data_IF_476811593834
#
_entry.id   IF_476811593834
#
_cell.length_a   1.000
_cell.length_b   1.000
_cell.length_c   1.000
_cell.angle_alpha   90.00
_cell.angle_beta   90.00
_cell.angle_gamma   90.00
#
_symmetry.space_group_name_H-M   'P 1'
#
loop_
_entity.id
_entity.type
_entity.pdbx_description
1 polymer ?
#
# COMPACT_ATOMS: atom_id res chain seq x y z
N UNK A 1 -7.88 61.44 -2.99
CA UNK A 1 -8.54 61.77 -4.25
C UNK A 1 -9.40 60.48 -4.33
N UNK A 2 -11.07 60.87 -4.68
CA UNK A 2 -12.58 60.30 -4.18
C UNK A 2 -12.54 59.27 -5.56
N UNK A 3 -11.48 59.73 -6.63
CA UNK A 3 -12.20 58.83 -7.89
C UNK A 3 -10.96 57.87 -7.56
N UNK A 4 -9.56 57.93 -7.74
CA UNK A 4 -9.06 56.81 -7.81
C UNK A 4 -9.12 55.95 -6.57
N UNK A 5 -9.73 56.15 -5.18
CA UNK A 5 -9.90 55.40 -4.62
C UNK A 5 -11.01 54.47 -4.94
N UNK A 6 -12.53 55.02 -5.34
CA UNK A 6 -13.33 54.24 -6.23
C UNK A 6 -12.94 53.35 -7.25
N UNK A 7 -11.87 53.86 -8.20
CA UNK A 7 -11.57 52.80 -9.03
C UNK A 7 -10.77 51.45 -8.62
N UNK A 8 -9.62 52.13 -7.51
CA UNK A 8 -9.34 51.15 -7.21
C UNK A 8 -9.72 50.01 -6.13
N UNK A 9 -11.09 50.11 -5.56
CA UNK A 9 -12.25 49.69 -4.93
C UNK A 9 -12.93 48.42 -5.97
N UNK A 10 -13.79 48.59 -7.01
CA UNK A 10 -14.01 48.35 -7.85
C UNK A 10 -13.18 47.41 -8.63
N UNK A 11 -11.81 47.41 -9.04
CA UNK A 11 -10.81 46.14 -9.66
C UNK A 11 -10.71 45.37 -8.32
N UNK A 12 -10.77 45.84 -7.45
CA UNK A 12 -10.37 44.95 -6.11
C UNK A 12 -11.91 43.90 -6.18
N UNK A 13 -12.50 44.44 -6.06
CA UNK A 13 -13.94 43.78 -6.14
C UNK A 13 -14.22 42.92 -7.75
N UNK A 14 -14.27 43.01 -8.57
CA UNK A 14 -13.99 42.36 -9.50
C UNK A 14 -12.83 41.11 -9.47
N UNK A 15 -11.54 41.32 -8.76
CA UNK A 15 -10.52 40.64 -8.65
C UNK A 15 -11.41 39.42 -7.35
N UNK A 16 -11.93 39.91 -5.97
CA UNK A 16 -12.31 39.21 -4.88
C UNK A 16 -13.24 37.99 -5.71
N UNK A 17 -14.23 38.71 -6.50
CA UNK A 17 -15.38 37.83 -7.21
C UNK A 17 -14.96 36.63 -8.20
N UNK A 18 -14.04 36.90 -8.89
CA UNK A 18 -12.87 36.17 -9.71
C UNK A 18 -12.67 35.19 -8.99
N UNK A 19 -11.96 35.42 -7.65
CA UNK A 19 -11.66 34.31 -7.15
C UNK A 19 -12.11 33.48 -6.36
N UNK A 20 -13.41 34.42 -6.04
CA UNK A 20 -14.59 33.63 -5.46
C UNK A 20 -14.97 32.37 -6.40
N UNK A 21 -15.21 32.74 -7.50
CA UNK A 21 -15.67 32.03 -8.65
C UNK A 21 -14.73 30.82 -8.32
N UNK A 22 -13.74 31.01 -8.51
CA UNK A 22 -12.94 30.02 -8.63
C UNK A 22 -12.42 28.91 -7.72
N UNK A 23 -12.56 29.62 -6.03
CA UNK A 23 -13.24 28.66 -4.80
C UNK A 23 -14.28 28.12 -4.87
N UNK A 24 -15.05 28.65 -5.62
CA UNK A 24 -16.66 27.50 -5.66
C UNK A 24 -16.29 26.41 -6.79
N UNK A 25 -15.78 26.55 -7.92
CA UNK A 25 -14.98 25.94 -8.58
C UNK A 25 -14.14 24.96 -8.30
N UNK A 26 -13.29 25.01 -7.33
CA UNK A 26 -12.42 24.09 -6.49
C UNK A 26 -13.24 22.86 -5.94
N UNK A 27 -14.23 24.39 -5.39
CA UNK A 27 -15.26 23.37 -4.20
C UNK A 27 -16.07 22.21 -4.81
N UNK A 28 -16.39 22.38 -5.68
CA UNK A 28 -17.36 21.35 -5.95
C UNK A 28 -16.12 20.92 -7.24
N UNK A 29 -15.54 20.64 -7.67
CA UNK A 29 -14.53 19.38 -7.55
C UNK A 29 -14.52 18.66 -6.51
N UNK A 30 -13.93 18.81 -5.37
CA UNK A 30 -13.61 18.35 -4.37
C UNK A 30 -15.02 17.69 -4.39
N UNK A 31 -16.06 18.13 -4.05
CA UNK A 31 -17.42 17.11 -3.67
C UNK A 31 -17.78 16.64 -4.88
N UNK A 32 -17.40 16.23 -5.69
CA UNK A 32 -17.20 15.28 -6.95
C UNK A 32 -16.83 14.33 -6.57
N UNK A 33 -15.34 14.29 -6.38
CA UNK A 33 -14.46 13.51 -6.36
C UNK A 33 -14.27 13.00 -5.08
N UNK A 34 -14.91 13.34 -4.05
CA UNK A 34 -15.42 12.61 -2.69
C UNK A 34 -16.44 11.63 -3.25
N UNK A 35 -17.72 11.86 -3.65
CA UNK A 35 -18.74 11.48 -4.13
C UNK A 35 -18.15 10.29 -5.08
N UNK A 36 -17.19 10.32 -5.86
CA UNK A 36 -16.51 9.67 -6.93
C UNK A 36 -15.79 8.32 -6.04
N UNK A 37 -15.21 8.82 -4.96
CA UNK A 37 -14.40 8.41 -4.05
C UNK A 37 -15.19 7.10 -3.33
N UNK A 38 -16.52 8.06 -2.66
CA UNK A 38 -17.49 7.17 -1.94
C UNK A 38 -18.09 5.72 -2.61
N UNK A 39 -18.32 6.29 -3.92
CA UNK A 39 -18.90 5.52 -4.86
C UNK A 39 -18.03 4.15 -4.99
N UNK A 40 -16.66 4.66 -5.49
CA UNK A 40 -15.54 3.27 -5.57
C UNK A 40 -15.35 2.56 -4.52
N UNK A 41 -15.51 3.24 -3.07
CA UNK A 41 -15.51 2.37 -2.28
C UNK A 41 -17.25 1.44 -1.58
N UNK A 42 -18.21 2.07 -2.36
CA UNK A 42 -19.69 1.19 -1.93
C UNK A 42 -18.91 0.26 -3.07
N UNK A 43 -18.65 0.51 -4.17
CA UNK A 43 -18.35 -0.83 -5.41
C UNK A 43 -17.33 -1.69 -5.16
N UNK A 44 -16.09 -1.05 -4.37
CA UNK A 44 -15.13 -2.55 -3.66
C UNK A 44 -15.46 -3.21 -2.31
N UNK A 45 -16.40 -2.76 -1.57
CA UNK A 45 -17.98 -3.28 -0.43
C UNK A 45 -18.95 -3.98 -1.34
N UNK A 46 -19.41 -3.80 -2.44
CA UNK A 46 -20.41 -5.12 -2.93
C UNK A 46 -19.52 -6.19 -3.96
N UNK A 47 -18.59 -5.81 -3.58
CA UNK A 47 -18.22 -6.74 -4.42
C UNK A 47 -16.87 -7.66 -3.31
N UNK A 48 -17.55 -8.77 -2.62
CA UNK A 48 -16.52 -9.17 -1.21
C UNK A 48 -16.53 -10.61 -2.26
N UNK A 49 -15.02 -10.21 -3.22
CA UNK A 49 -14.60 -11.36 -4.06
C UNK A 49 -14.02 -12.10 -3.06
N UNK A 50 -14.22 -13.30 -2.61
CA UNK A 50 -13.69 -14.57 -1.83
C UNK A 50 -13.78 -14.53 -0.12
N UNK A 51 -14.48 -13.71 0.17
CA UNK A 51 -14.55 -14.01 1.79
C UNK A 51 -13.94 -12.44 2.56
N UNK A 52 -13.27 -12.04 1.99
CA UNK A 52 -12.15 -10.69 2.36
C UNK A 52 -13.04 -9.07 2.77
N UNK A 53 -12.38 -9.04 4.10
CA UNK A 53 -12.81 -7.42 4.39
C UNK A 53 -11.39 -6.50 4.19
N UNK A 54 -12.68 -5.61 4.08
CA UNK A 54 -10.99 -4.33 3.30
C UNK A 54 -11.38 -3.23 4.25
N UNK A 55 -10.61 -2.87 5.32
CA UNK A 55 -10.78 -1.58 6.11
C UNK A 55 -9.78 -0.30 5.64
N UNK A 56 -9.90 0.59 5.02
CA UNK A 56 -9.40 2.12 5.13
C UNK A 56 -9.05 2.66 6.30
N UNK A 57 -7.27 2.80 6.15
CA UNK A 57 -6.88 3.02 6.98
C UNK A 57 -5.72 4.75 6.58
N UNK A 58 -5.43 5.46 7.39
CA UNK A 58 -4.53 6.38 7.39
C UNK A 58 -3.30 6.45 8.19
N UNK A 59 -2.34 6.57 7.97
CA UNK A 59 -0.88 6.87 8.37
C UNK A 59 -0.99 7.79 9.45
N UNK A 60 -0.41 7.48 10.39
CA UNK A 60 -0.30 8.50 12.09
C UNK A 60 0.84 8.76 11.98
N UNK A 61 2.26 8.01 11.90
CA UNK A 61 3.27 7.81 12.15
C UNK A 61 4.34 6.98 10.82
N UNK A 62 5.22 7.61 11.28
CA UNK A 62 6.10 6.47 10.79
C UNK A 62 7.60 6.15 11.39
N UNK A 63 8.07 5.31 11.82
CA UNK A 63 8.67 5.05 12.57
C UNK A 63 10.21 5.32 11.51
N UNK A 64 11.16 6.23 12.40
CA UNK A 64 12.22 6.63 11.75
C UNK A 64 13.68 6.02 12.23
N UNK A 65 13.73 5.35 12.70
CA UNK A 65 15.00 4.48 12.98
C UNK A 65 15.03 3.42 11.78
N UNK A 66 16.58 4.08 11.51
CA UNK A 66 17.08 3.42 10.11
C UNK A 66 17.13 1.65 10.26
N UNK A 67 16.69 1.11 11.16
CA UNK A 67 16.62 -0.02 11.21
C UNK A 67 15.79 -0.66 10.62
N UNK A 68 14.55 -0.41 11.59
CA UNK A 68 12.81 -0.59 11.03
C UNK A 68 12.58 -0.12 10.41
N UNK A 69 11.43 -0.73 9.44
CA UNK A 69 10.54 -0.16 8.65
C UNK A 69 8.80 -0.29 8.72
N UNK A 70 8.44 0.27 9.66
CA UNK A 70 7.21 0.20 10.07
C UNK A 70 6.53 1.49 10.20
N UNK A 71 5.57 1.42 9.99
CA UNK A 71 4.34 2.40 10.34
C UNK A 71 3.10 2.28 11.22
N UNK A 72 2.50 3.62 11.62
CA UNK A 72 1.50 3.14 12.66
C UNK A 72 0.00 3.73 11.72
N UNK A 73 -1.08 3.17 11.77
CA UNK A 73 -2.25 3.66 11.33
C UNK A 73 -3.10 4.09 12.29
N UNK A 74 -4.38 4.56 11.91
CA UNK A 74 -4.99 4.93 12.71
C UNK A 74 -6.90 3.99 12.99
N UNK A 75 -6.30 2.85 12.49
CA UNK A 75 -7.21 1.67 13.00
C UNK A 75 -6.70 0.52 13.66
N UNK A 76 -6.96 0.46 14.92
CA UNK A 76 -7.31 -0.86 15.75
C UNK A 76 -8.18 -1.76 16.02
N UNK A 77 -8.21 -2.30 16.79
CA UNK A 77 -9.09 -3.82 17.28
C UNK A 77 -10.70 -2.94 17.38
N UNK A 78 -10.76 -1.76 17.94
CA UNK A 78 -11.95 -1.75 17.93
C UNK A 78 -12.68 -1.57 16.70
N UNK A 79 -11.76 -1.02 15.47
CA UNK A 79 -11.90 -1.03 14.18
C UNK A 79 -12.33 -2.48 13.54
N UNK A 80 -12.12 -3.54 14.38
CA UNK A 80 -11.65 -5.05 13.68
C UNK A 80 -10.53 -5.35 12.90
N UNK A 81 -9.45 -4.78 12.71
CA UNK A 81 -8.00 -4.98 12.52
C UNK A 81 -7.70 -6.49 13.37
N UNK A 82 -7.21 -7.14 12.55
CA UNK A 82 -6.37 -8.26 13.11
C UNK A 82 -5.01 -8.75 12.89
N UNK A 83 -4.21 -9.13 13.89
CA UNK A 83 -2.97 -9.67 13.98
C UNK A 83 -2.82 -10.73 12.22
N UNK A 84 -1.45 -10.08 11.96
CA UNK A 84 -1.13 -10.85 10.59
C UNK A 84 -1.98 -10.15 9.26
N UNK A 85 -2.92 -9.34 9.35
CA UNK A 85 -3.89 -8.80 8.73
C UNK A 85 -2.69 -8.18 7.31
N UNK A 86 -3.12 -8.75 5.71
CA UNK A 86 -2.02 -7.55 4.75
C UNK A 86 -2.63 -6.41 4.75
N UNK A 87 -1.57 -5.57 4.31
CA UNK A 87 -1.67 -3.88 4.12
C UNK A 87 -1.29 -3.53 2.70
N UNK A 88 -1.96 -2.82 1.85
CA UNK A 88 -1.60 -2.48 0.41
C UNK A 88 -2.02 -0.87 0.26
N UNK A 89 -1.14 -0.24 -0.96
CA UNK A 89 -1.47 0.59 -1.35
C UNK A 89 -1.84 0.28 -2.52
N UNK A 90 -2.51 1.58 -3.35
CA UNK A 90 -3.34 1.52 -4.72
C UNK A 90 -2.74 0.26 -6.16
N UNK A 91 -1.41 0.32 -5.13
CA UNK A 91 -0.69 -0.65 -6.19
C UNK A 91 -0.16 -1.75 -6.19
N UNK A 92 -0.11 -1.98 -4.97
CA UNK A 92 0.29 -3.46 -3.96
C UNK A 92 0.46 -3.86 -2.52
N UNK A 93 1.18 -4.97 -2.54
CA UNK A 93 0.92 -5.26 -0.99
C UNK A 93 2.33 -4.28 -0.22
N UNK A 94 2.58 -3.22 0.90
CA UNK A 94 3.23 -2.81 1.58
C UNK A 94 3.58 -3.58 2.68
N UNK A 95 2.89 -4.60 3.19
CA UNK A 95 3.58 -5.26 4.92
C UNK A 95 2.43 -5.87 5.03
N UNK A 96 2.42 -6.12 6.78
CA UNK A 96 1.10 -6.75 7.70
C UNK A 96 0.90 -5.78 9.01
N UNK A 97 -0.02 -6.51 9.69
CA UNK A 97 -0.10 -6.02 11.14
C UNK A 97 0.84 -6.86 11.80
N UNK A 98 1.86 -5.96 12.41
CA UNK A 98 2.58 -6.87 13.62
C UNK A 98 2.07 -6.62 15.03
N UNK A 99 1.53 -5.68 15.25
CA UNK A 99 0.89 -5.19 16.53
C UNK A 99 -0.86 -4.47 15.96
N UNK A 100 -1.80 -4.87 16.97
CA UNK A 100 -3.08 -4.55 17.31
C UNK A 100 -2.92 -4.02 18.40
N UNK A 101 -3.33 -2.68 18.64
CA UNK A 101 -3.75 -2.02 19.77
C UNK A 101 -5.41 -0.99 19.85
N UNK A 102 -5.77 -0.94 21.05
CA UNK A 102 -6.92 -0.32 20.95
C UNK A 102 -7.75 0.69 19.44
N UNK A 103 -7.22 1.68 19.59
CA UNK A 103 -6.97 2.64 18.39
C UNK A 103 -6.07 2.94 17.10
N UNK A 104 -5.16 1.99 16.84
CA UNK A 104 -4.22 2.19 16.26
C UNK A 104 -3.73 0.86 16.16
N UNK A 105 -2.56 0.39 14.97
CA UNK A 105 -1.91 -0.89 14.72
C UNK A 105 -0.53 -0.81 13.75
N UNK A 106 0.23 -1.42 14.45
CA UNK A 106 1.52 -1.18 13.86
C UNK A 106 1.43 -1.88 12.89
N UNK A 107 2.50 -2.02 11.65
CA UNK A 107 2.79 -2.38 10.11
C UNK A 107 4.08 -2.65 10.13
N UNK A 108 4.47 -3.48 9.70
CA UNK A 108 6.16 -3.73 9.34
C UNK A 108 5.55 -3.79 7.87
N UNK A 109 6.54 -3.03 7.08
CA UNK A 109 6.51 -2.94 5.54
C UNK A 109 7.58 -4.18 5.29
N UNK A 110 7.44 -4.94 3.48
CA UNK A 110 7.99 -5.31 3.55
C UNK A 110 9.59 -5.33 2.83
N UNK A 111 10.01 -3.92 3.04
CA UNK A 111 11.04 -3.20 3.11
C UNK A 111 12.36 -3.93 4.58
N UNK A 112 11.17 -3.79 5.17
CA UNK A 112 12.19 -3.92 6.67
C UNK A 112 13.09 -5.59 6.72
N UNK A 113 13.66 -5.77 7.21
CA UNK A 113 14.85 -7.21 7.46
C UNK A 113 14.26 -8.06 7.94
N UNK A 114 13.41 -8.02 8.98
CA UNK A 114 12.42 -9.28 9.61
C UNK A 114 11.40 -9.61 8.49
N UNK A 115 11.28 -8.44 7.67
CA UNK A 115 10.04 -9.02 7.00
C UNK A 115 10.27 -9.94 5.97
N UNK A 116 9.34 -11.50 5.45
CA UNK A 116 9.42 -12.11 4.84
C UNK A 116 7.87 -12.22 3.93
N UNK A 117 7.79 -12.45 2.68
CA UNK A 117 6.36 -12.12 2.01
C UNK A 117 6.78 -13.79 1.01
N UNK A 118 5.65 -14.78 1.20
CA UNK A 118 5.79 -15.40 -0.08
C UNK A 118 5.09 -15.03 -1.33
N UNK A 119 6.02 -15.07 -1.81
CA UNK A 119 5.56 -14.85 -3.53
C UNK A 119 5.78 -15.92 -4.59
N UNK A 120 5.03 -15.65 -5.31
CA UNK A 120 5.13 -16.05 -6.96
C UNK A 120 5.75 -15.33 -7.99
N UNK A 121 5.81 -16.31 -8.62
CA UNK A 121 6.39 -15.24 -10.30
C UNK A 121 5.18 -15.39 -11.38
N UNK A 122 4.63 -14.22 -11.14
CA UNK A 122 3.20 -14.39 -12.28
C UNK A 122 3.31 -15.08 -13.76
N UNK A 123 4.39 -15.36 -14.58
CA UNK A 123 4.83 -15.45 -15.52
C UNK A 123 5.10 -17.17 -15.49
N UNK A 124 5.08 -17.71 -14.97
CA UNK A 124 5.27 -19.03 -14.62
C UNK A 124 5.00 -20.11 -12.88
N UNK A 125 4.63 -19.41 -12.00
CA UNK A 125 4.20 -19.81 -10.50
C UNK A 125 4.98 -20.38 -9.95
N UNK A 126 6.53 -19.77 -10.36
CA UNK A 126 7.87 -20.09 -9.56
C UNK A 126 7.67 -19.11 -8.12
N UNK A 127 7.38 -19.92 -6.80
CA UNK A 127 7.58 -19.45 -5.77
C UNK A 127 8.81 -19.58 -5.45
N UNK A 128 8.40 -18.21 -4.26
CA UNK A 128 10.11 -18.05 -3.47
C UNK A 128 9.60 -17.09 -2.44
N UNK A 129 10.66 -16.88 -1.39
CA UNK A 129 10.05 -15.85 -0.24
C UNK A 129 10.97 -14.71 -0.54
N UNK A 130 10.36 -12.98 -1.07
CA UNK A 130 10.77 -12.29 -0.81
C UNK A 130 11.31 -11.27 0.50
N UNK A 131 12.31 -11.14 1.03
CA UNK A 131 12.60 -10.39 2.08
C UNK A 131 13.61 -9.18 1.89
N UNK A 132 12.61 -7.75 2.70
CA UNK A 132 13.56 -6.67 2.97
C UNK A 132 14.61 -6.45 2.94
N UNK A 133 15.42 -6.10 3.28
CA UNK A 133 17.40 -5.36 3.20
C UNK A 133 17.19 -3.80 3.85
N UNK A 134 16.32 -3.29 4.55
CA UNK A 134 16.41 -2.14 4.97
C UNK A 134 16.52 -0.81 4.03
N UNK A 135 16.21 -0.84 2.52
CA UNK A 135 16.06 -0.21 1.28
C UNK A 135 14.19 -0.07 1.41
N UNK A 136 13.92 1.14 0.83
CA UNK A 136 12.52 1.28 0.36
C UNK A 136 12.42 1.16 -0.95
N UNK A 137 13.64 0.64 -2.12
CA UNK A 137 13.46 0.65 -3.21
C UNK A 137 13.86 -0.56 -3.95
N UNK A 138 14.26 -1.77 -2.70
CA UNK A 138 15.09 -2.79 -3.17
C UNK A 138 14.27 -3.91 -2.05
N UNK A 139 13.92 -4.80 -2.49
CA UNK A 139 14.02 -6.16 -1.91
C UNK A 139 14.76 -7.45 -2.75
N UNK A 140 14.46 -8.41 -2.12
CA UNK A 140 15.30 -9.71 -2.68
C UNK A 140 14.98 -10.81 -2.45
N UNK A 141 15.41 -11.65 -3.25
CA UNK A 141 14.37 -13.13 -3.22
C UNK A 141 15.92 -14.09 -2.82
N UNK A 142 15.25 -15.19 -2.08
CA UNK A 142 16.20 -16.07 -1.41
C UNK A 142 15.93 -17.29 -1.86
N UNK A 143 16.93 -18.07 -1.41
CA UNK A 143 16.71 -19.80 -2.03
C UNK A 143 16.48 -20.09 -3.69
N UNK A 144 16.94 -19.27 -4.42
CA UNK A 144 16.55 -19.47 -5.96
C UNK A 144 17.61 -20.48 -6.90
N UNK A 145 17.66 -21.60 -7.17
CA UNK A 145 18.69 -22.41 -7.74
C UNK A 145 18.76 -21.85 -9.04
N UNK A 146 20.06 -21.91 -9.43
CA UNK A 146 21.07 -21.21 -10.52
C UNK A 146 20.27 -21.45 -12.06
N UNK A 147 19.53 -22.46 -11.78
CA UNK A 147 18.73 -23.29 -12.85
C UNK A 147 17.11 -23.15 -13.37
N UNK A 148 16.87 -21.67 -12.19
CA UNK A 148 15.48 -21.20 -12.19
C UNK A 148 15.17 -20.54 -13.66
N UNK A 149 14.11 -20.20 -13.85
CA UNK A 149 13.50 -19.74 -15.04
C UNK A 149 12.79 -18.63 -14.82
N UNK A 150 13.99 -17.60 -14.53
CA UNK A 150 13.70 -16.15 -13.91
C UNK A 150 14.43 -15.02 -14.79
N UNK A 151 13.33 -13.66 -15.03
CA UNK A 151 14.01 -12.63 -15.99
C UNK A 151 13.40 -11.33 -15.12
N UNK A 152 14.33 -10.08 -15.77
CA UNK A 152 14.52 -9.13 -15.42
C UNK A 152 12.70 -8.75 -16.23
N UNK A 153 12.15 -7.85 -15.70
CA UNK A 153 10.87 -7.57 -15.12
C UNK A 153 9.78 -8.29 -15.03
N UNK A 154 10.12 -9.26 -14.56
CA UNK A 154 8.99 -10.57 -13.86
C UNK A 154 8.29 -10.41 -12.93
N UNK A 155 7.00 -9.95 -12.96
CA UNK A 155 6.23 -9.56 -11.74
C UNK A 155 6.33 -10.79 -10.78
N UNK A 156 6.40 -10.08 -9.00
CA UNK A 156 6.13 -11.16 -8.21
C UNK A 156 4.67 -10.40 -7.91
N UNK A 157 3.80 -11.63 -7.07
CA UNK A 157 2.89 -11.24 -6.61
C UNK A 157 2.98 -12.28 -5.54
N UNK A 158 1.26 -12.20 -4.54
CA UNK A 158 1.96 -12.96 -3.15
C UNK A 158 1.16 -14.49 -3.73
N UNK A 159 1.92 -15.56 -2.93
CA UNK A 159 1.35 -16.71 -3.54
C UNK A 159 0.14 -17.33 -2.29
N UNK A 160 -0.35 -16.75 -1.68
CA UNK A 160 -1.26 -17.20 -0.84
C UNK A 160 -1.06 -18.18 0.33
N UNK A 161 0.24 -18.66 0.36
CA UNK A 161 1.15 -19.20 1.06
C UNK A 161 0.97 -19.11 2.49
N UNK A 162 0.61 -19.34 3.69
CA UNK A 162 0.72 -19.15 4.86
C UNK A 162 -0.36 -18.33 5.24
N UNK A 163 -1.54 -18.31 4.06
CA UNK A 163 -2.90 -17.46 5.03
C UNK A 163 -2.53 -16.14 5.47
N UNK A 164 -1.68 -15.50 5.13
CA UNK A 164 -1.48 -14.00 5.47
C UNK A 164 -1.67 -13.16 4.69
N UNK A 165 -1.25 -13.30 3.57
CA UNK A 165 -1.39 -12.49 2.36
C UNK A 165 -2.70 -13.52 1.35
N UNK A 166 -3.37 -12.35 0.53
CA UNK A 166 -4.28 -12.98 -0.37
C UNK A 166 -3.67 -13.46 -1.35
N UNK A 167 -4.16 -14.20 -2.36
CA UNK A 167 -3.30 -14.61 -3.68
C UNK A 167 -3.43 -13.71 -4.66
N UNK A 168 -2.38 -13.67 -5.43
CA UNK A 168 -2.79 -12.44 -6.84
C UNK A 168 -2.17 -11.05 -6.66
N UNK A 169 -1.69 -10.31 -5.55
CA UNK A 169 -1.43 -8.86 -4.87
C UNK A 169 -0.09 -8.93 -5.69
N UNK A 170 0.29 -8.12 -6.14
CA UNK A 170 1.40 -7.15 -6.47
C UNK A 170 2.48 -7.01 -5.79
N UNK A 171 3.94 -7.54 -5.74
CA UNK A 171 4.51 -6.79 -4.36
C UNK A 171 5.40 -6.43 -5.54
N UNK A 172 6.36 -6.88 -6.46
CA UNK A 172 7.54 -6.17 -6.88
C UNK A 172 7.47 -6.96 -8.66
N UNK A 173 8.60 -5.62 -8.61
CA UNK A 173 9.32 -6.27 -10.16
C UNK A 173 10.85 -6.57 -10.38
N UNK A 174 11.21 -7.54 -10.80
CA UNK A 174 12.18 -8.09 -10.71
C UNK A 174 13.42 -7.08 -11.40
N UNK A 175 14.35 -6.69 -10.67
CA UNK A 175 15.22 -5.56 -11.28
C UNK A 175 16.87 -5.89 -11.98
N UNK A 176 17.25 -7.13 -10.65
CA UNK A 176 18.43 -7.21 -11.16
C UNK A 176 18.60 -8.74 -10.30
N UNK A 177 19.67 -9.88 -11.77
CA UNK A 177 19.47 -11.09 -11.43
C UNK A 177 21.39 -11.36 -11.39
N UNK A 178 21.74 -11.77 -10.56
CA UNK A 178 23.27 -12.42 -10.40
C UNK A 178 23.24 -13.60 -10.29
N UNK A 179 24.75 -14.13 -11.34
CA UNK A 179 25.20 -15.75 -11.30
C UNK A 179 26.38 -15.74 -10.29
N UNK A 180 26.48 -15.79 -9.41
CA UNK A 180 27.93 -15.89 -8.74
C UNK A 180 28.57 -17.18 -8.86
N UNK A 181 29.91 -17.13 -10.16
CA UNK A 181 30.25 -18.87 -10.42
C UNK A 181 31.14 -19.24 -8.76
N UNK A 182 30.60 -20.16 -8.71
CA UNK A 182 30.71 -21.17 -7.32
C UNK A 182 29.43 -21.07 -6.51
N UNK A 183 28.40 -20.46 -6.42
CA UNK A 183 27.01 -20.94 -5.73
C UNK A 183 26.55 -21.46 -6.62
N UNK A 184 25.65 -21.81 -5.57
CA UNK A 184 24.22 -22.94 -6.23
C UNK A 184 22.88 -21.94 -6.20
N UNK A 185 22.80 -20.79 -5.57
CA UNK A 185 22.20 -19.68 -5.64
C UNK A 185 22.36 -18.75 -6.46
N UNK A 186 20.74 -17.86 -6.86
CA UNK A 186 20.86 -16.62 -7.72
C UNK A 186 21.05 -15.60 -6.70
N UNK A 187 21.71 -14.72 -6.76
CA UNK A 187 21.13 -13.32 -5.92
C UNK A 187 20.24 -12.35 -6.82
N UNK A 188 19.18 -12.14 -6.42
CA UNK A 188 18.09 -11.47 -7.27
C UNK A 188 17.51 -10.32 -6.51
N UNK A 189 17.45 -9.24 -7.11
CA UNK A 189 17.23 -8.06 -6.59
C UNK A 189 15.38 -7.76 -7.21
N UNK A 190 15.09 -7.52 -6.76
CA UNK A 190 13.30 -7.18 -7.35
C UNK A 190 13.11 -5.49 -6.48
N UNK A 191 12.51 -4.70 -6.91
CA UNK A 191 11.72 -3.38 -7.14
C UNK A 191 10.36 -3.51 -6.44
N UNK A 192 9.86 -2.72 -5.38
CA UNK A 192 8.39 -2.75 -4.81
C UNK A 192 7.68 -1.98 -5.96
N UNK A 193 6.33 -2.47 -6.22
CA UNK A 193 5.42 -2.42 -6.70
C UNK A 193 4.84 -0.92 -6.21
N UNK A 194 4.46 -0.88 -5.43
CA UNK A 194 3.99 0.35 -3.66
C UNK A 194 5.35 1.57 -3.82
N UNK A 195 4.49 2.61 -3.44
CA UNK A 195 5.50 3.17 -3.06
C UNK A 195 5.86 3.71 -1.39
N UNK A 196 6.42 2.97 -1.57
CA UNK A 196 6.90 2.80 0.30
C UNK A 196 7.66 3.56 0.89
N UNK A 197 7.89 4.28 0.35
CA UNK A 197 8.61 6.01 0.94
C UNK A 197 7.34 7.04 0.88
N UNK A 198 6.16 7.21 0.20
CA UNK A 198 5.09 8.27 0.31
C UNK A 198 3.84 7.24 0.39
N UNK A 199 3.65 6.64 1.93
CA UNK A 199 2.09 5.93 1.54
C UNK A 199 1.20 7.00 2.44
N UNK A 200 0.39 7.41 2.22
CA UNK A 200 -0.61 8.55 3.02
C UNK A 200 -2.27 7.47 3.76
N UNK A 201 -2.57 6.67 2.61
CA UNK A 201 -3.38 5.89 2.61
C UNK A 201 -3.02 4.40 2.68
N UNK A 202 -3.63 3.52 3.54
CA UNK A 202 -3.54 1.97 2.94
C UNK A 202 -4.67 1.30 2.99
N UNK A 203 -5.21 0.09 2.79
CA UNK A 203 -6.33 -0.45 2.38
C UNK A 203 -5.59 -2.29 3.24
N UNK A 204 -6.25 -2.14 4.30
CA UNK A 204 -6.03 -3.56 5.33
C UNK A 204 -7.07 -4.56 4.59
N UNK A 205 -6.51 -5.66 4.43
CA UNK A 205 -7.13 -6.91 3.91
C UNK A 205 -6.71 -8.16 4.74
N UNK A 206 -8.17 -8.36 5.53
CA UNK A 206 -8.00 -9.61 6.06
C UNK A 206 -9.33 -10.60 5.87
N UNK A 207 -9.13 -11.65 6.43
CA UNK A 207 -10.89 -13.02 6.21
C UNK A 207 -11.86 -12.67 6.36
N UNK A 208 -13.32 -12.58 6.54
CA UNK A 208 -14.38 -12.02 6.66
C UNK A 208 -14.47 -13.31 8.17
N UNK A 209 -14.31 -12.65 9.30
CA UNK A 209 -14.64 -13.65 10.21
C UNK A 209 -16.26 -14.55 9.97
N UNK A 210 -16.21 -15.81 9.69
CA UNK A 210 -17.31 -16.88 9.75
C UNK A 210 -18.06 -16.54 11.22
N UNK A 211 -18.99 -15.75 11.96
CA UNK A 211 -19.31 -16.02 12.86
C UNK A 211 -20.19 -17.45 13.11
N UNK A 212 -19.19 -17.99 13.68
CA UNK A 212 -19.80 -19.59 13.87
C UNK A 212 -20.53 -19.51 14.64
N UNK A 213 -22.01 -19.40 15.06
CA UNK A 213 -22.58 -19.56 16.24
C UNK A 213 -22.10 -20.72 17.21
N UNK A 214 -21.52 -20.29 18.30
CA UNK A 214 -21.04 -21.11 19.46
C UNK A 214 -21.94 -22.20 19.51
N UNK A 215 -22.02 -23.17 19.48
CA UNK A 215 -22.86 -24.54 19.94
C UNK A 215 -22.29 -25.02 21.10
#
# INVERSE_FOLDING_TARGET
NKLSDRESILTENQLLKKENIQLYSKVQQTYKLEAENKRLFELLKAKPEDGKNFIFADIIAVNQDNDKHQIIINKGSMDGIELGAAIADSKGIIGHIVRDQVLASEVLLISDPEHGIPIEIARNGLRAIAIGIGSYDEIILNNLPNNSDIKINDVLITSGLGGRYPEGYPVAIISNIERVKGDSYLSIGAKPIANLKNINEVLVIQDIKKNYPNE
#
